data_IF_000367113185
#
_entry.id   IF_000367113185
#
_cell.length_a   1.000
_cell.length_b   1.000
_cell.length_c   1.000
_cell.angle_alpha   90.00
_cell.angle_beta   90.00
_cell.angle_gamma   90.00
#
_symmetry.space_group_name_H-M   'P 1'
#
loop_
_entity.id
_entity.type
_entity.pdbx_description
1 polymer ?
#
# COMPACT_ATOMS: atom_id res chain seq x y z
N UNK A 1 6.96 46.16 3.10
CA UNK A 1 7.19 45.23 2.86
C UNK A 1 7.17 43.69 3.26
N UNK A 2 6.67 43.37 4.67
CA UNK A 2 6.18 42.23 5.28
C UNK A 2 5.26 41.87 4.89
N UNK A 3 3.73 42.44 3.96
CA UNK A 3 2.12 41.96 3.81
C UNK A 3 2.54 41.42 2.59
N UNK A 4 3.56 41.63 1.55
CA UNK A 4 3.35 40.94 0.34
C UNK A 4 3.85 39.19 1.03
N UNK A 5 4.15 38.85 0.89
CA UNK A 5 4.62 37.35 1.91
C UNK A 5 3.60 36.63 1.89
N UNK A 6 2.89 37.41 3.15
CA UNK A 6 1.72 36.43 3.53
C UNK A 6 0.42 36.20 2.68
N UNK A 7 0.07 36.98 1.01
CA UNK A 7 -0.60 37.06 0.25
C UNK A 7 -0.37 35.84 -0.61
N UNK A 8 1.17 35.34 -1.23
CA UNK A 8 1.39 34.43 -1.94
C UNK A 8 1.11 32.92 -1.42
N UNK A 9 0.97 33.09 -0.01
CA UNK A 9 1.42 31.63 0.43
C UNK A 9 -0.16 31.35 0.37
N UNK A 10 -1.16 31.97 -0.08
CA UNK A 10 -2.42 31.34 0.69
C UNK A 10 -2.83 30.77 -0.77
N UNK A 11 -2.14 30.93 -2.34
CA UNK A 11 -2.60 30.30 -3.62
C UNK A 11 -1.88 29.32 -3.83
N UNK A 12 -2.27 27.97 -4.13
CA UNK A 12 -1.61 26.95 -4.37
C UNK A 12 -1.25 27.06 -5.71
N UNK A 13 -0.22 26.18 -6.25
CA UNK A 13 0.90 26.45 -7.23
C UNK A 13 0.50 26.44 -8.43
N UNK A 14 -0.81 26.07 -8.75
CA UNK A 14 -1.27 25.46 -9.77
C UNK A 14 -2.25 26.47 -10.81
N UNK A 15 -2.82 27.26 -9.68
CA UNK A 15 -3.58 28.20 -10.87
C UNK A 15 -5.23 27.88 -10.43
N UNK A 16 -6.18 28.58 -11.00
CA UNK A 16 -7.46 28.77 -11.01
C UNK A 16 -7.85 26.73 -11.10
N UNK A 17 -7.59 27.10 -12.97
CA UNK A 17 -7.98 25.63 -13.24
C UNK A 17 -7.48 24.35 -12.52
N UNK A 18 -5.86 24.63 -12.27
CA UNK A 18 -5.03 23.74 -11.49
C UNK A 18 -5.46 23.04 -10.39
N UNK A 19 -6.43 23.67 -9.50
CA UNK A 19 -7.10 23.92 -8.25
C UNK A 19 -8.21 23.33 -8.65
N UNK A 20 -9.31 23.76 -9.16
CA UNK A 20 -10.08 22.46 -9.44
C UNK A 20 -10.32 21.14 -9.89
N UNK A 21 -9.43 21.22 -11.34
CA UNK A 21 -9.01 19.90 -11.37
C UNK A 21 -8.65 18.81 -10.50
N UNK A 22 -7.54 19.75 -9.65
CA UNK A 22 -7.28 18.57 -8.58
C UNK A 22 -7.86 18.71 -7.38
N UNK A 23 -8.65 19.08 -6.94
CA UNK A 23 -10.01 19.00 -6.11
C UNK A 23 -10.75 18.05 -6.53
N UNK A 24 -11.15 18.23 -7.84
CA UNK A 24 -11.88 16.86 -8.49
C UNK A 24 -11.40 15.50 -8.56
N UNK A 25 -10.02 15.32 -8.59
CA UNK A 25 -9.38 14.28 -8.68
C UNK A 25 -9.00 13.63 -7.40
N UNK A 26 -8.47 14.79 -6.02
CA UNK A 26 -8.46 14.11 -4.57
C UNK A 26 -9.92 13.66 -4.32
N UNK A 27 -10.86 14.04 -4.49
CA UNK A 27 -12.71 13.98 -4.25
C UNK A 27 -12.55 12.38 -4.72
N UNK A 28 -12.18 12.20 -5.55
CA UNK A 28 -12.35 10.93 -6.26
C UNK A 28 -11.93 9.82 -6.30
N UNK A 29 -10.52 10.23 -5.80
CA UNK A 29 -9.73 9.61 -5.36
C UNK A 29 -10.05 8.24 -3.70
N UNK A 30 -10.06 9.85 -3.20
CA UNK A 30 -10.63 9.42 -1.86
C UNK A 30 -12.21 8.72 -1.75
N UNK A 31 -13.12 9.30 -2.55
CA UNK A 31 -14.26 8.19 -2.86
C UNK A 31 -13.83 6.75 -3.59
N UNK A 32 -13.01 6.94 -4.40
CA UNK A 32 -12.87 5.52 -4.78
C UNK A 32 -11.93 4.57 -3.93
N UNK A 33 -10.65 5.29 -3.85
CA UNK A 33 -10.18 4.60 -2.62
C UNK A 33 -10.42 4.11 -1.43
N UNK A 34 -11.12 4.60 -0.58
CA UNK A 34 -11.91 4.30 0.90
C UNK A 34 -13.02 3.25 0.31
N UNK A 35 -13.84 3.18 -0.70
CA UNK A 35 -14.87 2.28 -0.71
C UNK A 35 -14.09 1.27 -0.78
N UNK A 36 -13.26 0.84 -2.14
CA UNK A 36 -11.85 -0.35 -1.95
C UNK A 36 -11.61 -0.93 -1.43
N UNK A 37 -10.88 -0.03 -0.44
CA UNK A 37 -10.49 -0.77 0.65
C UNK A 37 -10.65 -1.33 1.56
N UNK A 38 -11.91 -0.12 2.59
CA UNK A 38 -12.95 -1.13 3.08
C UNK A 38 -13.87 -1.94 2.57
N UNK A 39 -14.02 -2.25 0.95
CA UNK A 39 -14.38 -3.95 0.37
C UNK A 39 -13.51 -4.84 0.36
N UNK A 40 -12.03 -4.65 0.35
CA UNK A 40 -10.87 -5.49 0.85
C UNK A 40 -10.93 -6.33 2.22
N UNK A 41 -11.31 -5.11 3.05
CA UNK A 41 -11.24 -5.45 4.55
C UNK A 41 -13.04 -6.30 4.69
N UNK A 42 -13.59 -5.47 4.31
CA UNK A 42 -15.25 -6.37 4.55
C UNK A 42 -15.36 -7.80 3.75
N UNK A 43 -14.30 -7.80 2.79
CA UNK A 43 -13.98 -9.17 1.96
C UNK A 43 -13.62 -10.36 2.36
N UNK A 44 -12.45 -10.15 3.36
CA UNK A 44 -11.86 -10.94 3.92
C UNK A 44 -12.57 -11.23 5.38
N UNK A 45 -12.95 -10.33 5.89
CA UNK A 45 -13.66 -10.34 7.03
C UNK A 45 -15.11 -11.45 7.09
N UNK A 46 -15.80 -11.12 5.91
CA UNK A 46 -16.96 -11.93 6.27
C UNK A 46 -16.77 -13.33 5.14
N UNK A 47 -15.47 -13.47 4.65
CA UNK A 47 -15.38 -14.75 3.86
C UNK A 47 -14.38 -15.46 4.73
N UNK A 48 -15.01 -16.55 5.48
CA UNK A 48 -14.22 -17.39 6.48
C UNK A 48 -12.97 -18.20 5.57
N UNK A 49 -12.62 -18.49 4.25
CA UNK A 49 -11.43 -18.60 3.70
C UNK A 49 -10.50 -17.60 3.35
N UNK A 50 -10.84 -16.70 3.33
CA UNK A 50 -9.57 -15.17 3.11
C UNK A 50 -9.44 -14.91 4.76
N UNK A 51 -9.41 -15.29 5.44
CA UNK A 51 -9.36 -15.03 6.59
C UNK A 51 -7.79 -16.41 7.42
N UNK A 52 -6.82 -15.64 6.77
CA UNK A 52 -5.54 -16.72 6.76
C UNK A 52 -4.68 -15.48 6.83
N UNK A 53 -3.03 -15.94 7.11
CA UNK A 53 -2.18 -14.70 7.90
C UNK A 53 -2.19 -13.76 6.33
N UNK A 54 -2.16 -14.32 4.40
CA UNK A 54 -1.80 -13.71 4.10
C UNK A 54 -3.26 -12.46 3.84
N UNK A 55 -4.33 -13.30 3.82
CA UNK A 55 -5.68 -11.98 4.15
C UNK A 55 -5.60 -11.09 5.37
N UNK A 56 -4.78 -11.55 6.27
CA UNK A 56 -5.20 -10.31 7.77
C UNK A 56 -3.71 -9.25 7.22
N UNK A 57 -2.86 -9.91 6.16
CA UNK A 57 -1.79 -8.94 6.17
C UNK A 57 -2.18 -7.61 4.73
N UNK A 58 -2.85 -8.46 3.98
CA UNK A 58 -3.97 -7.55 2.95
C UNK A 58 -4.42 -6.93 3.63
N UNK A 59 -5.06 -7.36 4.55
CA UNK A 59 -6.11 -5.89 5.56
C UNK A 59 -5.46 -5.24 5.67
N UNK A 60 -4.18 -5.46 6.85
CA UNK A 60 -3.44 -4.46 7.27
C UNK A 60 -2.86 -3.41 6.02
N UNK A 61 -2.58 -3.61 4.73
CA UNK A 61 -2.29 -2.93 3.85
C UNK A 61 -3.39 -1.73 3.59
N UNK A 62 -4.46 -2.53 3.25
CA UNK A 62 -5.75 -1.58 3.35
C UNK A 62 -6.56 -0.73 4.52
N UNK A 63 -5.62 -0.81 5.45
CA UNK A 63 -6.44 0.16 6.76
C UNK A 63 -5.12 1.03 6.63
N UNK A 64 -4.17 0.78 6.21
CA UNK A 64 -2.93 1.70 5.91
C UNK A 64 -3.19 2.89 4.81
N UNK A 65 -3.75 2.22 3.50
CA UNK A 65 -4.31 2.81 2.41
C UNK A 65 -6.03 3.34 3.01
N UNK A 66 -6.68 3.58 3.86
CA UNK A 66 -7.35 3.79 4.48
C UNK A 66 -7.00 5.29 5.24
N UNK A 67 -5.90 5.34 5.97
CA UNK A 67 -5.38 6.56 6.05
C UNK A 67 -4.75 7.72 5.39
N UNK A 68 -4.70 7.46 4.11
CA UNK A 68 -4.09 7.92 3.09
C UNK A 68 -6.01 8.39 2.29
N UNK A 69 -6.68 7.54 2.37
CA UNK A 69 -7.92 7.91 1.23
C UNK A 69 -9.01 8.50 1.48
N UNK A 70 -9.37 7.90 3.34
CA UNK A 70 -10.36 8.36 4.12
C UNK A 70 -9.64 9.72 5.13
N UNK A 71 -8.55 9.98 4.99
CA UNK A 71 -7.87 10.93 6.04
C UNK A 71 -6.93 12.16 5.00
N UNK A 72 -5.99 11.38 4.32
CA UNK A 72 -4.95 12.84 4.01
C UNK A 72 -5.96 13.31 2.40
N UNK A 73 -6.24 12.41 1.93
CA UNK A 73 -6.75 12.89 0.80
C UNK A 73 -7.79 13.80 1.02
N UNK A 74 -8.91 14.07 2.05
CA UNK A 74 -9.86 14.93 2.66
C UNK A 74 -8.89 16.15 3.45
N UNK A 75 -8.12 15.96 3.78
CA UNK A 75 -7.14 16.84 4.20
C UNK A 75 -6.25 17.87 3.02
N UNK A 76 -6.03 16.96 2.36
CA UNK A 76 -5.77 18.06 1.01
C UNK A 76 -6.91 19.02 0.20
N UNK A 77 -7.68 18.12 0.30
CA UNK A 77 -9.09 18.68 -0.59
C UNK A 77 -9.91 19.76 0.69
N UNK A 78 -9.22 19.49 2.06
CA UNK A 78 -10.15 20.32 2.84
C UNK A 78 -8.99 22.29 2.63
N UNK A 79 -7.86 21.91 2.14
CA UNK A 79 -6.58 22.98 1.90
C UNK A 79 -7.10 23.61 0.92
N UNK A 80 -7.34 22.84 -0.61
CA UNK A 80 -7.43 23.31 -1.69
C UNK A 80 -8.54 24.50 -1.67
N UNK A 81 -10.28 23.90 -0.55
CA UNK A 81 -10.87 24.17 -0.96
C UNK A 81 -10.84 25.80 0.27
N UNK A 82 -9.88 25.63 1.17
CA UNK A 82 -9.78 27.14 1.77
C UNK A 82 -9.08 27.80 0.87
N UNK A 83 -8.05 27.45 -0.29
CA UNK A 83 -7.44 28.72 -1.16
C UNK A 83 -8.24 29.52 -2.44
N UNK A 84 -9.64 28.60 -2.26
CA UNK A 84 -11.12 29.16 -2.88
C UNK A 84 -11.38 30.55 -2.42
N UNK A 85 -11.66 30.25 -0.77
CA UNK A 85 -12.03 31.18 -0.16
C UNK A 85 -10.98 32.18 0.34
N UNK A 86 -9.86 32.62 0.52
CA UNK A 86 -8.83 33.48 0.41
C UNK A 86 -8.54 33.20 2.51
N UNK A 87 -8.65 31.99 2.46
CA UNK A 87 -8.39 31.26 3.88
C UNK A 87 -7.13 30.91 3.92
N UNK A 88 -6.60 31.15 4.96
CA UNK A 88 -4.87 30.55 4.88
C UNK A 88 -4.61 29.71 6.22
N UNK A 89 -5.48 28.54 6.24
CA UNK A 89 -5.50 26.79 6.96
C UNK A 89 -4.88 25.70 6.85
N UNK A 90 -3.77 26.42 6.69
CA UNK A 90 -2.76 25.24 5.36
C UNK A 90 -1.70 24.47 6.41
N UNK A 91 -1.56 25.00 6.99
CA UNK A 91 -0.72 24.29 7.64
C UNK A 91 -0.54 23.49 8.62
N UNK A 92 -1.21 23.04 9.28
CA UNK A 92 -1.57 22.20 10.23
C UNK A 92 -2.26 20.95 9.61
N UNK A 93 -3.22 21.29 9.11
CA UNK A 93 -3.54 19.81 7.73
C UNK A 93 -2.92 19.32 6.89
N UNK A 94 -1.69 20.07 5.70
CA UNK A 94 -0.64 20.12 6.02
C UNK A 94 0.74 19.13 6.49
N UNK A 95 0.72 19.11 7.28
CA UNK A 95 1.53 18.44 8.44
C UNK A 95 1.05 17.62 8.84
N UNK A 96 -0.09 17.37 9.08
CA UNK A 96 -1.12 16.53 10.07
C UNK A 96 -0.59 15.36 8.24
N UNK A 97 -1.08 15.34 7.02
CA UNK A 97 -1.56 14.86 5.99
C UNK A 97 -0.30 14.34 5.56
N UNK A 98 1.26 14.89 5.55
CA UNK A 98 2.60 14.53 5.29
C UNK A 98 3.10 13.31 6.41
N UNK A 99 2.72 14.01 7.59
CA UNK A 99 3.03 12.70 8.91
C UNK A 99 2.00 11.36 8.36
N UNK A 100 0.77 11.46 8.37
CA UNK A 100 0.20 10.43 8.16
C UNK A 100 0.45 9.48 7.08
N UNK A 101 1.00 10.26 5.94
CA UNK A 101 0.84 9.76 4.89
C UNK A 101 2.50 9.18 4.39
N UNK A 102 3.40 9.45 5.38
CA UNK A 102 4.36 8.79 5.64
C UNK A 102 4.53 7.76 6.51
N UNK A 103 3.86 7.52 7.55
CA UNK A 103 3.46 6.44 8.41
C UNK A 103 2.53 5.33 7.66
N UNK A 104 1.55 5.60 6.93
CA UNK A 104 1.08 4.94 5.76
C UNK A 104 2.14 3.79 5.03
N UNK A 105 2.29 4.85 4.00
CA UNK A 105 3.85 4.18 3.01
C UNK A 105 4.83 3.72 4.15
N UNK A 106 5.37 3.81 5.06
CA UNK A 106 5.89 3.03 5.80
C UNK A 106 5.47 1.50 6.68
N UNK A 107 4.26 1.54 7.06
CA UNK A 107 3.19 0.54 6.96
C UNK A 107 3.29 -0.43 6.10
N UNK A 108 2.67 0.28 4.99
CA UNK A 108 2.59 -0.83 3.21
C UNK A 108 3.38 -1.26 3.05
N UNK A 109 4.51 -0.82 2.95
CA UNK A 109 6.44 -1.13 2.64
C UNK A 109 6.70 -2.24 3.53
N UNK A 110 6.25 -2.25 4.90
CA UNK A 110 6.94 -3.35 5.73
C UNK A 110 6.29 -4.02 6.18
N UNK A 111 4.98 -3.99 5.83
CA UNK A 111 3.64 -5.08 5.65
C UNK A 111 3.98 -5.84 3.98
N UNK A 112 4.28 -5.07 2.71
CA UNK A 112 4.82 -5.54 1.51
C UNK A 112 5.92 -6.35 2.04
N UNK A 113 6.76 -6.36 2.30
CA UNK A 113 8.20 -7.11 2.71
C UNK A 113 7.46 -8.41 3.64
N UNK A 114 6.88 -8.28 4.39
CA UNK A 114 5.79 -9.19 5.27
C UNK A 114 5.37 -10.29 4.55
N UNK A 115 4.83 -9.60 3.78
CA UNK A 115 3.87 -10.67 2.62
C UNK A 115 4.49 -11.29 1.39
N UNK A 116 5.93 -10.77 1.23
CA UNK A 116 7.44 -11.36 0.36
C UNK A 116 7.82 -12.33 0.78
N UNK A 117 7.79 -12.24 2.28
CA UNK A 117 8.57 -13.43 2.88
C UNK A 117 7.35 -14.33 3.61
N UNK A 118 6.14 -14.30 3.83
CA UNK A 118 5.44 -15.14 4.25
C UNK A 118 4.74 -16.13 3.02
N UNK A 119 4.73 -15.59 1.78
CA UNK A 119 4.31 -16.40 0.28
C UNK A 119 5.33 -17.43 0.19
N UNK A 120 6.94 -16.90 0.29
CA UNK A 120 8.68 -17.40 0.04
C UNK A 120 8.21 -18.52 0.93
N UNK A 121 7.80 -18.37 2.27
CA UNK A 121 7.83 -19.28 3.15
C UNK A 121 6.68 -20.62 2.84
N UNK A 122 5.58 -19.94 2.38
CA UNK A 122 4.51 -20.77 2.00
C UNK A 122 5.07 -21.87 0.97
N UNK A 123 5.76 -20.93 -0.02
CA UNK A 123 5.67 -21.84 -1.36
C UNK A 123 7.29 -22.62 -1.27
N UNK A 124 7.90 -22.07 -0.41
CA UNK A 124 9.27 -23.15 -0.29
C UNK A 124 8.96 -24.19 0.21
N UNK A 125 8.60 -24.06 1.67
CA UNK A 125 8.58 -25.05 2.80
C UNK A 125 6.79 -25.02 3.28
N UNK A 126 5.95 -25.56 2.61
CA UNK A 126 4.48 -25.52 2.50
C UNK A 126 4.02 -26.21 4.00
N UNK A 127 4.57 -27.38 4.36
CA UNK A 127 4.51 -28.07 5.78
C UNK A 127 4.43 -27.38 7.15
N UNK A 128 5.89 -26.21 7.05
CA UNK A 128 6.57 -25.89 7.96
C UNK A 128 5.51 -24.52 7.93
N UNK A 129 5.38 -23.64 6.84
CA UNK A 129 4.49 -22.58 6.96
C UNK A 129 3.46 -22.94 7.61
N UNK A 130 2.24 -24.06 7.33
CA UNK A 130 1.23 -24.96 7.93
C UNK A 130 1.20 -24.74 9.57
N UNK A 131 2.15 -25.44 10.06
CA UNK A 131 2.28 -25.42 11.12
C UNK A 131 2.48 -24.00 12.08
N UNK A 132 3.85 -23.31 11.50
CA UNK A 132 4.34 -22.29 12.12
C UNK A 132 4.09 -21.32 12.02
N UNK A 133 3.39 -20.61 10.66
CA UNK A 133 2.88 -19.52 10.37
C UNK A 133 1.07 -19.68 11.05
N UNK A 134 0.74 -18.64 11.84
CA UNK A 134 -0.76 -18.84 12.32
C UNK A 134 -0.93 -17.06 12.47
N UNK A 135 -2.06 -17.10 12.44
CA UNK A 135 -2.87 -15.61 12.52
C UNK A 135 -2.77 -14.57 13.70
N UNK A 136 -2.88 -15.34 14.71
CA UNK A 136 -1.94 -14.74 16.44
C UNK A 136 -0.70 -14.09 16.10
N UNK A 137 0.16 -15.12 15.49
CA UNK A 137 1.42 -14.47 15.25
C UNK A 137 1.51 -13.33 14.48
N UNK A 138 0.68 -13.26 13.18
CA UNK A 138 0.60 -12.47 12.13
C UNK A 138 0.16 -11.42 12.80
N UNK A 139 -0.74 -11.19 13.99
CA UNK A 139 -1.12 -9.80 14.58
C UNK A 139 0.07 -9.23 15.36
N UNK A 140 0.81 -9.99 15.59
CA UNK A 140 1.87 -9.53 16.64
C UNK A 140 2.94 -8.97 15.73
N UNK A 141 3.25 -9.38 14.63
CA UNK A 141 3.62 -8.97 13.72
C UNK A 141 3.74 -7.32 13.00
N UNK A 142 2.11 -7.73 12.65
CA UNK A 142 1.41 -6.16 12.50
C UNK A 142 1.79 -4.93 13.55
N UNK A 143 1.34 -5.56 14.86
CA UNK A 143 1.62 -4.48 16.24
C UNK A 143 3.13 -4.00 15.60
N UNK A 144 3.84 -4.83 15.49
CA UNK A 144 5.20 -4.61 15.56
C UNK A 144 5.57 -3.14 14.24
N UNK A 145 5.10 -3.84 13.43
CA UNK A 145 5.18 -3.18 11.85
C UNK A 145 4.48 -1.55 12.53
N UNK A 146 3.49 -1.65 13.11
CA UNK A 146 2.42 0.16 13.13
C UNK A 146 3.71 0.53 13.98
N UNK A 147 4.04 -0.13 14.93
CA UNK A 147 5.21 0.73 15.70
C UNK A 147 6.58 1.04 15.31
N UNK A 148 7.23 -0.07 13.99
CA UNK A 148 8.28 0.34 13.80
C UNK A 148 7.96 1.59 12.42
N UNK A 149 6.71 1.54 12.02
CA UNK A 149 6.42 3.11 10.87
C UNK A 149 6.28 3.91 11.31
N UNK A 150 6.50 4.12 12.43
CA UNK A 150 6.81 5.54 13.27
C UNK A 150 7.97 6.15 13.24
N UNK A 151 8.87 5.23 12.48
CA UNK A 151 10.30 5.69 12.43
C UNK A 151 10.80 6.72 11.30
N UNK A 152 10.12 6.22 10.03
CA UNK A 152 10.32 7.55 9.51
C UNK A 152 9.39 8.74 9.56
N UNK A 153 8.09 8.53 9.85
CA UNK A 153 7.65 10.47 9.96
C UNK A 153 8.63 10.89 11.35
N UNK A 154 8.93 10.23 12.30
CA UNK A 154 9.67 11.09 13.33
C UNK A 154 11.01 11.31 13.00
N UNK A 155 11.70 10.75 12.10
CA UNK A 155 12.53 11.08 11.94
C UNK A 155 13.07 12.91 10.87
N UNK A 156 11.50 12.52 9.53
CA UNK A 156 11.92 13.77 8.87
C UNK A 156 10.80 14.59 9.32
N UNK A 157 10.13 14.60 11.22
CA UNK A 157 9.62 15.67 11.45
C UNK A 157 11.13 16.13 12.44
N UNK A 158 11.63 15.88 13.52
CA UNK A 158 12.60 16.01 14.22
C UNK A 158 13.78 16.08 14.18
N UNK A 159 14.51 15.26 13.31
CA UNK A 159 15.92 15.33 12.18
C UNK A 159 15.99 15.69 10.48
N UNK A 160 14.64 16.50 10.50
CA UNK A 160 14.73 16.68 9.00
C UNK A 160 16.49 17.46 8.06
N UNK A 161 16.85 17.23 7.52
CA UNK A 161 17.70 17.79 6.91
C UNK A 161 19.07 16.66 7.61
N UNK A 162 19.21 16.24 8.68
CA UNK A 162 20.43 15.09 9.08
C UNK A 162 20.55 14.36 8.77
N UNK A 163 21.75 14.32 7.87
CA UNK A 163 22.48 12.90 7.02
C UNK A 163 22.18 11.53 8.11
N UNK A 164 22.54 11.64 9.01
CA UNK A 164 22.01 10.51 9.79
C UNK A 164 20.67 10.16 9.80
N UNK A 165 19.88 10.49 9.79
CA UNK A 165 18.51 10.56 9.64
C UNK A 165 18.11 9.76 8.02
N UNK A 166 18.79 10.71 6.80
CA UNK A 166 18.54 9.98 5.83
C UNK A 166 19.31 8.78 5.28
N UNK A 167 20.60 8.38 6.12
CA UNK A 167 21.27 7.77 5.64
C UNK A 167 20.09 6.20 6.36
N UNK A 168 19.85 6.14 7.57
CA UNK A 168 18.62 5.38 8.56
C UNK A 168 17.40 5.20 7.59
N UNK A 169 16.96 5.78 6.98
CA UNK A 169 15.97 5.81 6.11
C UNK A 169 16.33 5.37 4.71
N UNK A 170 17.20 5.56 3.99
CA UNK A 170 17.76 4.42 2.99
C UNK A 170 18.37 3.01 3.33
N UNK A 171 19.11 3.00 4.37
CA UNK A 171 19.35 1.64 4.90
C UNK A 171 17.81 0.92 4.85
N UNK A 172 16.47 1.55 5.81
CA UNK A 172 15.96 0.75 5.78
C UNK A 172 14.52 0.44 4.84
N UNK A 173 15.03 1.29 3.80
CA UNK A 173 14.03 0.93 2.31
C UNK A 173 15.40 0.17 1.60
N UNK A 174 16.61 0.02 1.41
CA UNK A 174 17.45 -0.90 1.07
C UNK A 174 17.51 -2.38 1.88
N UNK A 175 17.14 -2.70 3.09
CA UNK A 175 16.85 -4.02 3.86
C UNK A 175 15.83 -4.28 3.61
N UNK A 176 14.71 -3.74 3.11
CA UNK A 176 12.84 -4.05 2.81
C UNK A 176 13.07 -4.33 1.87
N UNK A 177 13.92 -3.64 0.59
CA UNK A 177 13.54 -4.28 -0.77
C UNK A 177 14.61 -5.29 -0.81
N UNK A 178 15.76 -5.57 -0.14
CA UNK A 178 16.48 -6.78 -0.30
C UNK A 178 15.28 -7.83 0.19
N UNK A 179 14.70 -7.89 1.14
CA UNK A 179 14.63 -8.84 1.87
C UNK A 179 13.00 -9.28 0.92
N UNK A 180 12.55 -8.34 0.27
CA UNK A 180 11.65 -8.71 -0.96
C UNK A 180 12.06 -9.25 -2.26
N UNK A 181 13.43 -8.81 -2.60
CA UNK A 181 13.93 -9.45 -4.07
C UNK A 181 14.60 -11.06 -3.87
N UNK A 182 15.33 -11.00 -2.29
CA UNK A 182 15.40 -12.11 -1.79
C UNK A 182 14.68 -13.34 -1.85
N UNK A 183 13.13 -13.02 -1.22
CA UNK A 183 12.05 -14.10 -1.11
C UNK A 183 11.73 -14.08 -2.29
N UNK A 184 11.98 -12.96 -3.53
CA UNK A 184 11.24 -13.51 -4.45
C UNK A 184 11.68 -14.83 -5.41
N UNK A 185 13.41 -14.35 -5.67
CA UNK A 185 14.34 -15.35 -6.33
C UNK A 185 14.38 -16.44 -5.04
N UNK A 186 14.11 -16.70 -4.23
CA UNK A 186 13.58 -17.92 -3.14
C UNK A 186 12.32 -18.88 -4.06
N UNK A 187 11.42 -18.17 -4.18
CA UNK A 187 10.36 -18.60 -4.16
C UNK A 187 10.13 -18.56 -5.96
N UNK A 188 10.61 -18.04 -6.82
CA UNK A 188 10.68 -18.55 -8.21
C UNK A 188 11.88 -19.65 -8.51
N UNK A 189 12.78 -19.67 -7.62
CA UNK A 189 13.98 -21.04 -7.52
C UNK A 189 12.71 -22.54 -7.34
N UNK A 190 12.22 -21.87 -6.45
CA UNK A 190 11.75 -23.49 -5.64
C UNK A 190 10.46 -24.00 -6.55
N UNK A 191 9.51 -22.81 -7.38
CA UNK A 191 8.57 -23.19 -8.29
C UNK A 191 8.71 -23.79 -9.40
N UNK A 192 10.04 -23.14 -10.18
CA UNK A 192 10.78 -24.11 -10.95
C UNK A 192 11.41 -25.29 -10.95
N UNK A 193 12.11 -25.56 -9.63
CA UNK A 193 12.00 -26.89 -9.04
C UNK A 193 10.62 -27.82 -9.51
N UNK A 194 9.85 -27.33 -8.24
CA UNK A 194 9.10 -28.41 -8.36
C UNK A 194 8.16 -28.64 -9.12
N UNK A 195 7.70 -27.62 -9.91
CA UNK A 195 7.36 -27.37 -11.84
C UNK A 195 7.92 -28.61 -12.43
N UNK A 196 9.66 -28.84 -12.38
CA UNK A 196 9.95 -29.90 -13.00
C UNK A 196 9.80 -31.24 -12.70
N UNK A 197 9.88 -31.49 -11.23
CA UNK A 197 9.56 -32.32 -10.30
C UNK A 197 8.04 -33.10 -10.65
N UNK A 198 7.02 -32.09 -10.69
CA UNK A 198 5.43 -32.75 -11.20
C UNK A 198 5.24 -33.26 -12.56
N UNK A 199 6.54 -32.75 -13.41
CA UNK A 199 6.35 -33.06 -14.99
C UNK A 199 7.19 -34.54 -15.21
N UNK A 200 7.56 -35.18 -14.20
CA UNK A 200 8.21 -36.51 -14.29
C UNK A 200 7.52 -37.49 -13.24
N UNK A 201 6.12 -36.94 -12.17
CA UNK A 201 6.05 -38.10 -11.48
C UNK A 201 4.10 -37.57 -12.37
N UNK A 202 4.33 -38.68 -13.53
CA UNK A 202 2.51 -38.43 -14.27
C UNK A 202 1.86 -39.85 -13.66
N UNK A 203 2.49 -40.54 -12.23
CA UNK A 203 1.61 -41.58 -12.07
C UNK A 203 0.69 -41.85 -10.85
N UNK A 204 -0.01 -40.59 -10.71
CA UNK A 204 -1.42 -40.63 -9.27
C UNK A 204 -1.86 -39.41 -9.62
N UNK A 205 -2.79 -39.60 -10.91
CA UNK A 205 -3.55 -38.63 -11.67
C UNK A 205 -4.45 -37.90 -10.41
N UNK A 206 -5.06 -38.19 -9.85
CA UNK A 206 -6.21 -37.46 -8.15
C UNK A 206 -5.57 -36.53 -7.90
N UNK A 207 -4.37 -36.74 -6.90
CA UNK A 207 -3.95 -36.08 -6.11
C UNK A 207 -2.73 -35.22 -6.50
N UNK A 208 -2.31 -35.55 -7.61
CA UNK A 208 -1.45 -34.80 -8.28
C UNK A 208 -2.09 -33.62 -8.98
N UNK A 209 -3.33 -33.51 -9.61
CA UNK A 209 -4.01 -32.52 -9.72
C UNK A 209 -4.55 -31.75 -9.02
N UNK A 210 -4.67 -32.06 -7.42
CA UNK A 210 -5.12 -31.00 -6.39
C UNK A 210 -4.27 -30.18 -6.28
N UNK A 211 -3.03 -30.86 -5.96
CA UNK A 211 -1.57 -30.16 -5.66
C UNK A 211 -1.37 -29.21 -6.71
N UNK A 212 -1.28 -29.47 -8.08
CA UNK A 212 -0.98 -28.72 -9.00
C UNK A 212 -1.62 -27.53 -9.19
N UNK A 213 -3.35 -27.70 -9.12
CA UNK A 213 -3.70 -26.75 -9.27
C UNK A 213 -4.10 -25.73 -7.45
N UNK A 214 -3.82 -26.37 -6.38
CA UNK A 214 -2.90 -25.68 -5.15
C UNK A 214 -1.49 -24.32 -5.51
N UNK A 215 -0.65 -25.09 -6.11
CA UNK A 215 0.07 -24.76 -6.64
C UNK A 215 -0.18 -23.32 -7.53
N UNK A 216 -0.62 -23.55 -8.98
CA UNK A 216 -1.28 -22.49 -9.67
C UNK A 216 -1.72 -21.22 -8.65
N UNK A 217 -2.59 -21.76 -7.82
CA UNK A 217 -3.54 -20.78 -7.20
C UNK A 217 -2.36 -20.02 -6.36
N UNK A 218 -1.73 -20.56 -5.66
CA UNK A 218 -0.17 -19.73 -4.66
C UNK A 218 0.42 -19.01 -5.47
N UNK A 219 0.63 -19.45 -6.96
CA UNK A 219 1.64 -18.89 -8.22
C UNK A 219 1.20 -17.53 -8.26
N UNK A 220 -0.45 -17.53 -8.61
CA UNK A 220 -1.19 -16.02 -8.64
C UNK A 220 -1.23 -15.51 -7.32
N UNK A 221 -1.48 -15.68 -6.10
CA UNK A 221 -1.32 -14.75 -5.27
C UNK A 221 0.00 -14.09 -5.42
N UNK A 222 0.92 -15.17 -5.22
CA UNK A 222 2.68 -14.68 -5.10
C UNK A 222 3.01 -13.32 -6.78
N UNK A 223 2.27 -13.61 -7.55
CA UNK A 223 2.87 -12.75 -8.99
C UNK A 223 1.49 -11.86 -8.77
N UNK A 224 0.41 -11.72 -7.77
CA UNK A 224 -0.55 -10.74 -7.48
C UNK A 224 0.27 -9.85 -6.26
N UNK A 225 1.15 -9.90 -5.17
CA UNK A 225 1.69 -9.27 -4.34
C UNK A 225 3.40 -8.65 -5.01
N UNK A 226 3.72 -9.02 -6.03
CA UNK A 226 4.78 -8.54 -6.97
C UNK A 226 4.63 -7.39 -7.68
N UNK A 227 3.32 -7.70 -8.31
CA UNK A 227 2.95 -6.42 -9.06
C UNK A 227 2.68 -5.18 -7.77
N UNK A 228 2.16 -5.50 -7.01
CA UNK A 228 1.42 -4.57 -6.06
C UNK A 228 3.07 -3.81 -5.51
N UNK A 229 3.69 -5.19 -5.06
CA UNK A 229 5.50 -4.11 -4.47
C UNK A 229 5.76 -3.26 -5.86
N UNK A 230 5.75 -4.00 -7.17
CA UNK A 230 5.74 -2.94 -8.38
C UNK A 230 5.14 -1.49 -8.76
N UNK A 231 4.07 -1.74 -8.60
CA UNK A 231 3.09 -0.25 -8.25
C UNK A 231 3.54 0.32 -7.31
N UNK A 232 3.67 0.08 -6.21
CA UNK A 232 4.15 0.72 -4.91
C UNK A 232 5.55 1.56 -5.13
N UNK A 233 6.53 0.73 -5.34
CA UNK A 233 7.83 1.00 -5.87
C UNK A 233 7.70 2.35 -6.94
N UNK A 234 7.32 1.98 -8.11
CA UNK A 234 6.79 3.21 -9.20
C UNK A 234 6.00 4.35 -8.55
N UNK A 235 5.03 4.33 -8.26
CA UNK A 235 4.80 5.47 -7.61
C UNK A 235 4.94 6.06 -6.59
N UNK A 236 6.24 5.63 -5.28
CA UNK A 236 6.87 6.34 -4.66
C UNK A 236 8.22 6.56 -5.15
N UNK A 237 8.81 6.29 -6.22
CA UNK A 237 10.39 6.90 -6.56
C UNK A 237 9.76 8.27 -6.69
N UNK A 238 9.83 8.80 -7.33
CA UNK A 238 9.41 9.80 -8.04
C UNK A 238 9.65 11.12 -6.84
N UNK A 239 8.88 10.63 -6.00
CA UNK A 239 8.78 11.96 -4.87
C UNK A 239 10.07 11.46 -3.84
N UNK A 240 10.50 10.04 -3.78
CA UNK A 240 11.48 9.65 -2.66
C UNK A 240 12.87 10.35 -3.40
N UNK A 241 13.20 9.73 -4.54
CA UNK A 241 13.80 11.18 -5.43
C UNK A 241 14.20 12.40 -5.16
N UNK A 242 13.16 12.60 -5.35
CA UNK A 242 12.88 14.81 -4.68
C UNK A 242 13.33 15.01 -3.25
N UNK A 243 12.79 14.13 -2.52
CA UNK A 243 13.66 14.26 -1.70
C UNK A 243 14.82 13.88 -0.77
N UNK A 244 15.23 13.05 -1.56
CA UNK A 244 16.71 12.46 -1.64
C UNK A 244 18.22 13.28 -2.42
N UNK A 245 16.95 14.31 -2.79
CA UNK A 245 18.14 15.26 -3.64
C UNK A 245 18.41 16.39 -3.14
N UNK A 246 17.82 16.77 -1.97
CA UNK A 246 17.69 18.19 -1.04
C UNK A 246 17.79 19.18 -2.48
N UNK A 247 16.41 19.23 -3.67
CA UNK A 247 15.88 20.15 -4.40
C UNK A 247 15.48 20.97 -3.55
N UNK A 248 16.45 22.17 -3.61
CA UNK A 248 14.86 23.11 -2.88
C UNK A 248 14.25 23.08 -3.33
N UNK A 249 12.65 22.88 -2.39
CA UNK A 249 11.11 23.18 -2.26
C UNK A 249 11.27 24.22 -3.96
N UNK A 250 11.98 25.47 -3.41
CA UNK A 250 11.26 26.49 -4.47
C UNK A 250 11.77 26.12 -5.41
N UNK A 251 12.37 25.34 -6.06
CA UNK A 251 12.89 25.15 -7.74
C UNK A 251 11.57 24.81 -8.58
N UNK A 252 10.63 23.60 -8.07
CA UNK A 252 9.72 23.30 -8.56
C UNK A 252 8.37 22.55 -7.97
N UNK A 253 7.23 23.28 -7.00
CA UNK A 253 6.48 22.82 -6.09
C UNK A 253 5.17 22.36 -6.68
N UNK A 254 5.54 22.59 -8.20
CA UNK A 254 4.27 21.36 -9.05
C UNK A 254 4.75 20.28 -9.26
N UNK A 255 6.28 19.97 -9.64
CA UNK A 255 6.68 18.33 -9.81
C UNK A 255 6.33 17.67 -8.63
N UNK A 256 6.81 18.57 -7.50
CA UNK A 256 6.71 17.68 -5.84
C UNK A 256 5.25 17.74 -5.97
N UNK A 257 4.31 18.59 -5.94
CA UNK A 257 2.78 18.16 -5.68
C UNK A 257 2.24 17.43 -6.61
N UNK A 258 2.87 16.66 -7.95
CA UNK A 258 2.48 15.43 -8.82
C UNK A 258 2.87 14.26 -8.27
N UNK A 259 4.03 14.48 -8.10
CA UNK A 259 4.78 13.10 -7.75
C UNK A 259 3.95 12.71 -6.49
N UNK A 260 4.04 13.77 -5.26
CA UNK A 260 3.28 13.47 -4.09
C UNK A 260 2.04 12.80 -4.64
N UNK A 261 0.94 13.34 -5.44
CA UNK A 261 -0.30 12.67 -5.61
C UNK A 261 -0.14 11.56 -6.38
N UNK A 262 1.14 10.92 -7.10
CA UNK A 262 1.38 9.54 -8.04
C UNK A 262 1.61 8.91 -6.22
N UNK A 263 2.06 8.85 -5.66
CA UNK A 263 2.62 8.23 -4.33
C UNK A 263 1.43 7.99 -3.62
N UNK A 264 0.40 9.06 -3.30
CA UNK A 264 -0.55 9.04 -2.61
C UNK A 264 -1.59 8.28 -3.64
N UNK A 265 -2.01 8.32 -4.55
CA UNK A 265 -2.87 7.44 -5.18
C UNK A 265 -2.55 6.04 -5.72
N UNK A 266 -1.45 5.34 -5.21
CA UNK A 266 -1.34 4.39 -4.97
C UNK A 266 -2.10 3.61 -4.46
N UNK A 267 -2.48 4.27 -2.44
CA UNK A 267 -3.36 3.57 -1.99
C UNK A 267 -4.89 3.69 -2.31
N UNK A 268 -5.35 3.71 -3.60
CA UNK A 268 -6.53 3.63 -4.49
C UNK A 268 -6.28 2.76 -5.46
N UNK A 269 -4.97 1.77 -5.54
CA UNK A 269 -4.91 1.39 -6.79
C UNK A 269 -5.23 -0.16 -6.23
N UNK A 270 -4.60 -0.46 -5.08
CA UNK A 270 -4.47 -1.52 -4.19
C UNK A 270 -5.68 -2.59 -4.29
N UNK A 271 -6.52 -2.09 -3.76
CA UNK A 271 -8.25 -2.93 -3.74
C UNK A 271 -8.28 -3.56 -5.66
N UNK A 272 -8.41 -2.78 -6.04
CA UNK A 272 -8.27 -2.70 -8.22
C UNK A 272 -7.23 -4.21 -7.87
N UNK A 273 -6.52 -4.29 -7.87
CA UNK A 273 -5.27 -5.22 -7.97
C UNK A 273 -5.83 -6.65 -7.52
N UNK A 274 -6.11 -6.90 -6.54
CA UNK A 274 -6.90 -7.41 -5.55
C UNK A 274 -7.85 -8.26 -6.28
N UNK A 275 -9.21 -7.31 -5.98
CA UNK A 275 -10.49 -8.01 -6.56
C UNK A 275 -10.08 -8.10 -8.36
N UNK A 276 -9.17 -7.49 -9.25
CA UNK A 276 -8.54 -8.17 -10.40
C UNK A 276 -8.35 -9.47 -10.77
N UNK A 277 -7.11 -9.51 -9.84
CA UNK A 277 -6.34 -10.98 -9.74
C UNK A 277 -6.50 -11.64 -9.53
N UNK A 278 -7.22 -11.90 -8.22
CA UNK A 278 -7.53 -12.76 -7.43
C UNK A 278 -9.19 -13.25 -7.19
N UNK A 279 -9.73 -14.49 -7.92
CA UNK A 279 -10.85 -14.34 -8.04
C UNK A 279 -11.60 -14.75 -6.58
N UNK A 280 -11.37 -15.25 -5.65
CA UNK A 280 -11.40 -15.52 -4.31
C UNK A 280 -12.05 -14.18 -3.88
N UNK A 281 -11.31 -13.26 -3.85
CA UNK A 281 -11.83 -11.86 -3.48
C UNK A 281 -12.48 -11.14 -4.53
N UNK A 282 -12.35 -11.63 -5.60
CA UNK A 282 -13.38 -11.34 -6.84
C UNK A 282 -14.91 -12.07 -6.20
N UNK A 283 -14.80 -12.94 -5.82
CA UNK A 283 -15.99 -14.01 -5.28
C UNK A 283 -16.80 -12.68 -4.48
N UNK A 284 -15.94 -13.18 -2.89
CA UNK A 284 -16.11 -12.37 -2.32
C UNK A 284 -16.84 -11.18 -2.28
N UNK A 285 -16.54 -10.30 -3.18
CA UNK A 285 -17.11 -8.90 -3.69
C UNK A 285 -18.54 -9.01 -3.54
N UNK A 286 -18.44 -10.19 -4.91
CA UNK A 286 -19.94 -10.20 -5.60
C UNK A 286 -20.72 -10.60 -4.64
N UNK A 287 -20.18 -11.40 -3.99
CA UNK A 287 -21.59 -12.06 -2.76
C UNK A 287 -21.25 -10.57 -1.40
N UNK A 288 -20.80 -10.20 -1.27
CA UNK A 288 -21.57 -8.59 -0.41
C UNK A 288 -22.15 -7.71 -1.32
N UNK A 289 -21.93 -7.58 -2.56
CA UNK A 289 -22.77 -6.80 -3.65
C UNK A 289 -23.93 -7.25 -3.75
N UNK A 290 -24.69 -8.72 -3.64
CA UNK A 290 -25.09 -9.24 -4.00
C UNK A 290 -26.69 -9.74 -2.35
N UNK A 291 -26.14 -9.27 -1.29
CA UNK A 291 -26.55 -9.41 -0.11
C UNK A 291 -27.10 -8.06 0.00
N UNK A 292 -28.50 -8.34 -0.71
CA UNK A 292 -29.84 -7.15 -0.45
C UNK A 292 -30.80 -7.78 -1.11
N UNK A 293 -31.40 -8.83 -0.71
CA UNK A 293 -33.11 -9.26 -1.09
C UNK A 293 -33.52 -10.99 -0.29
N UNK A 294 -32.99 -11.07 0.42
CA UNK A 294 -33.22 -12.35 1.80
C UNK A 294 -33.56 -11.94 3.10
N UNK A 295 -33.58 -10.96 3.88
CA UNK A 295 -33.84 -10.63 4.85
C UNK A 295 -35.46 -10.11 5.24
N UNK A 296 -36.62 -10.49 4.78
CA UNK A 296 -37.59 -10.34 5.51
C UNK A 296 -37.90 -11.71 6.49
N UNK A 297 -37.44 -11.04 7.67
CA UNK A 297 -39.29 -11.57 8.55
C UNK A 297 -40.04 -10.76 8.32
#
# INVERSE_FOLDING_TARGET
MATSDKESLCKLPLGFAGEIVTTVLYTSLTIVGSLGNIFVILAIHRTPTLRNVCGILIANVAVSDLMVTAVVMPLIVYVLIQGFFDKCIIHAPIFAAWVIALFSASSSLLTLTTLSVDRCFAICHPMKHKTIVTVSKAKIVIAITWIKSLTLPLLETFYTGSALAKFLQVIGLACSYSIIIVSGIFTIRNVRANSRQIGSLHQDQGTSRLAADLSQRNKQVTKTIALVVVVFTLCWIPIAYLTGIEISEDRNDRIYFWFATVGLANSTVNPWIYFCRQPNYRKALKSLLRCKRGASN
#
